data_IF_551940261072
#
_entry.id   IF_551940261072
#
_cell.length_a   1.000
_cell.length_b   1.000
_cell.length_c   1.000
_cell.angle_alpha   90.00
_cell.angle_beta   90.00
_cell.angle_gamma   90.00
#
_symmetry.space_group_name_H-M   'P 1'
#
loop_
_entity.id
_entity.type
_entity.pdbx_description
1 polymer ?
#
# COMPACT_ATOMS: atom_id res chain seq x y z
N UNK A 1 5.56 20.41 -3.66
CA UNK A 1 4.65 20.89 -4.43
C UNK A 1 4.39 21.54 -5.61
N UNK A 2 3.60 22.07 -5.96
CA UNK A 2 3.42 22.79 -7.26
C UNK A 2 3.27 24.05 -6.24
N UNK A 3 3.76 25.20 -7.51
CA UNK A 3 4.38 26.70 -7.08
C UNK A 3 4.89 26.39 -6.46
N UNK A 4 6.04 25.85 -5.71
CA UNK A 4 7.15 26.22 -5.44
C UNK A 4 7.06 26.22 -3.67
N UNK A 5 6.00 25.06 -3.15
CA UNK A 5 5.67 24.97 -2.00
C UNK A 5 6.35 23.55 -1.42
N UNK A 6 6.99 23.82 -0.26
CA UNK A 6 7.46 22.95 1.04
C UNK A 6 6.41 22.34 1.41
N UNK A 7 6.61 20.73 1.58
CA UNK A 7 5.87 20.29 2.32
C UNK A 7 6.80 19.56 3.24
N UNK A 8 6.04 20.01 4.91
CA UNK A 8 6.86 19.57 5.98
C UNK A 8 6.12 18.50 6.47
N UNK A 9 6.68 17.39 6.96
CA UNK A 9 6.12 16.44 8.25
C UNK A 9 6.99 16.36 9.33
N UNK A 10 6.60 15.88 10.42
CA UNK A 10 7.08 15.30 11.56
C UNK A 10 6.45 13.72 11.39
N UNK A 11 8.31 13.25 12.10
CA UNK A 11 7.90 11.60 12.00
C UNK A 11 7.84 11.19 13.59
N UNK A 12 6.81 10.89 13.77
CA UNK A 12 6.35 10.16 14.80
C UNK A 12 7.09 8.81 14.94
N UNK A 13 8.00 8.43 16.11
CA UNK A 13 8.25 6.48 16.02
C UNK A 13 7.30 6.46 17.25
N UNK A 14 6.64 5.26 16.91
CA UNK A 14 5.74 4.46 17.83
C UNK A 14 6.02 2.93 18.11
N UNK A 15 6.27 2.56 19.46
CA UNK A 15 7.04 1.15 19.23
C UNK A 15 5.99 0.48 19.47
N UNK A 16 6.16 -0.85 18.75
CA UNK A 16 4.64 -1.58 18.22
C UNK A 16 5.22 -3.00 18.09
N UNK A 17 5.77 -3.37 19.86
CA UNK A 17 6.26 -4.40 19.65
C UNK A 17 8.01 -4.51 19.66
N UNK A 18 8.43 -5.64 18.33
CA UNK A 18 9.86 -5.90 18.08
C UNK A 18 9.79 -4.40 16.70
N UNK A 19 8.40 -4.02 16.19
CA UNK A 19 8.68 -2.99 14.61
C UNK A 19 8.08 -1.67 15.63
N UNK A 20 9.28 -0.79 14.92
CA UNK A 20 9.07 0.45 14.75
C UNK A 20 7.88 0.76 13.68
N UNK A 21 7.02 1.74 14.14
CA UNK A 21 6.05 2.47 13.13
C UNK A 21 6.71 3.97 13.14
N UNK A 22 6.58 4.09 12.15
CA UNK A 22 6.80 5.61 11.43
C UNK A 22 5.64 5.99 10.86
N UNK A 23 5.04 7.11 11.53
CA UNK A 23 3.71 8.22 11.18
C UNK A 23 4.53 9.79 10.70
N UNK A 24 3.79 9.94 9.68
CA UNK A 24 4.57 11.23 8.80
C UNK A 24 2.90 11.96 9.46
N UNK A 25 3.35 13.35 9.47
CA UNK A 25 2.11 14.42 10.59
C UNK A 25 2.74 15.65 9.64
N UNK A 26 1.37 16.26 8.82
CA UNK A 26 1.72 17.40 8.28
C UNK A 26 1.37 18.54 8.33
N UNK A 27 0.79 18.23 10.51
CA UNK A 27 0.34 19.26 10.89
C UNK A 27 1.40 19.79 11.83
N UNK A 28 2.29 20.94 11.01
CA UNK A 28 3.55 21.55 11.75
C UNK A 28 3.32 22.61 10.98
N UNK A 29 4.06 23.85 12.33
CA UNK A 29 4.50 25.05 12.24
C UNK A 29 5.60 25.20 10.69
N UNK A 30 4.75 26.29 9.71
CA UNK A 30 5.74 26.39 8.70
C UNK A 30 5.00 25.38 7.26
N UNK A 31 4.28 25.13 7.55
CA UNK A 31 3.25 24.51 6.68
C UNK A 31 1.95 25.38 6.80
N UNK A 32 1.05 25.71 5.01
CA UNK A 32 0.07 26.26 5.09
C UNK A 32 -1.25 25.67 5.67
N UNK A 33 -2.38 26.17 6.33
CA UNK A 33 -3.55 25.17 6.33
C UNK A 33 -4.31 24.17 5.42
N UNK A 34 -3.91 24.39 3.65
CA UNK A 34 -4.28 23.57 3.34
C UNK A 34 -3.06 21.93 3.57
N UNK A 35 -1.86 22.28 3.71
CA UNK A 35 -0.47 21.46 4.00
C UNK A 35 -0.86 20.91 5.04
N UNK A 36 -1.23 21.42 6.21
CA UNK A 36 -1.52 20.70 7.49
C UNK A 36 -2.58 19.80 7.55
N UNK A 37 -3.63 20.05 6.68
CA UNK A 37 -4.91 18.99 6.77
C UNK A 37 -4.63 18.21 6.12
N UNK A 38 -3.30 17.83 4.93
CA UNK A 38 -3.16 16.65 4.82
C UNK A 38 -3.31 14.99 4.76
N UNK A 39 -2.85 15.08 6.86
CA UNK A 39 -2.75 14.36 7.38
C UNK A 39 -3.63 14.05 8.69
N UNK A 40 -5.03 14.73 8.45
CA UNK A 40 -5.52 14.75 9.25
C UNK A 40 -6.99 14.16 9.39
N UNK A 41 -7.46 13.17 8.05
CA UNK A 41 -8.70 12.49 7.71
C UNK A 41 -8.30 11.58 6.97
N UNK A 42 -7.86 10.15 7.18
CA UNK A 42 -7.82 9.34 6.25
C UNK A 42 -8.99 9.28 5.17
N UNK A 43 -9.19 8.66 3.80
CA UNK A 43 -10.22 9.10 2.82
C UNK A 43 -11.20 10.32 2.66
N UNK A 44 -10.06 11.39 3.33
CA UNK A 44 -11.01 12.19 3.35
C UNK A 44 -10.49 13.26 2.27
N UNK A 45 -11.60 14.56 1.84
CA UNK A 45 -11.18 15.35 0.84
C UNK A 45 -11.17 14.64 -0.78
N UNK A 46 -11.17 15.53 -1.76
CA UNK A 46 -11.01 15.92 -2.99
C UNK A 46 -9.56 14.78 -3.75
N UNK A 47 -9.90 14.62 -4.99
CA UNK A 47 -8.30 14.08 -5.70
C UNK A 47 -7.39 14.32 -5.65
N UNK A 48 -7.24 15.52 -5.57
CA UNK A 48 -5.70 16.68 -5.42
C UNK A 48 -5.70 16.17 -3.62
N UNK A 49 -6.43 16.28 -3.00
CA UNK A 49 -6.11 16.11 -1.29
C UNK A 49 -5.37 14.19 -1.13
N UNK A 50 -6.62 13.43 -2.03
CA UNK A 50 -6.15 12.40 -1.87
C UNK A 50 -4.90 12.08 -2.80
N UNK A 51 -4.32 12.50 -3.25
CA UNK A 51 -2.75 12.67 -4.13
C UNK A 51 -1.96 12.72 -3.45
N UNK A 52 -1.93 14.15 -2.59
CA UNK A 52 -0.93 14.88 -1.90
C UNK A 52 -1.09 13.78 -0.52
N UNK A 53 -1.95 12.63 -0.07
CA UNK A 53 -1.79 12.14 0.95
C UNK A 53 -0.49 10.77 0.38
N UNK A 54 -0.99 10.83 -0.93
CA UNK A 54 -0.58 8.75 -1.44
C UNK A 54 1.20 9.06 -1.80
N UNK A 55 1.55 11.06 -1.94
CA UNK A 55 2.90 11.62 -2.32
C UNK A 55 3.33 11.52 -1.43
N UNK A 56 3.31 11.65 0.21
CA UNK A 56 3.33 12.20 1.41
C UNK A 56 3.87 10.66 1.65
N UNK A 57 2.65 9.86 2.04
CA UNK A 57 3.37 8.29 2.21
C UNK A 57 4.00 8.05 2.06
N UNK A 58 4.12 7.43 0.12
CA UNK A 58 5.20 7.04 -0.83
C UNK A 58 6.84 7.79 -0.69
N UNK A 59 6.72 8.94 -1.12
CA UNK A 59 7.99 9.71 -1.42
C UNK A 59 8.22 9.96 -0.23
N UNK A 60 7.42 10.86 0.60
CA UNK A 60 7.84 11.19 2.22
C UNK A 60 8.19 9.85 3.05
N UNK A 61 7.99 8.81 3.42
CA UNK A 61 7.86 7.69 4.05
C UNK A 61 9.52 6.82 3.86
N UNK A 62 9.91 7.40 2.46
CA UNK A 62 10.99 7.16 1.93
C UNK A 62 11.91 7.90 2.95
N UNK A 63 11.53 8.77 2.76
CA UNK A 63 12.59 10.18 2.99
C UNK A 63 12.45 9.80 5.00
N UNK A 64 11.69 9.74 5.25
CA UNK A 64 11.61 9.25 6.69
C UNK A 64 12.42 8.53 6.80
N UNK A 65 12.19 7.23 6.68
CA UNK A 65 13.11 5.83 6.37
C UNK A 65 14.46 6.25 6.59
N UNK A 66 14.71 7.07 5.30
CA UNK A 66 16.36 7.49 5.41
C UNK A 66 17.08 8.39 6.58
N UNK A 67 16.11 9.18 7.02
CA UNK A 67 15.92 10.14 8.13
C UNK A 67 16.19 8.81 9.65
N UNK A 68 15.34 8.12 9.70
CA UNK A 68 15.35 6.81 10.94
C UNK A 68 16.77 6.30 10.80
N UNK A 69 16.76 6.14 9.86
CA UNK A 69 18.35 5.13 9.61
C UNK A 69 19.60 6.00 9.92
N UNK A 70 19.67 7.34 9.69
CA UNK A 70 20.30 8.19 10.52
C UNK A 70 20.94 8.19 11.45
N UNK A 71 19.21 8.64 12.00
CA UNK A 71 19.43 8.98 13.55
C UNK A 71 19.67 8.08 14.60
N UNK A 72 19.20 6.22 13.96
CA UNK A 72 18.94 5.13 15.30
C UNK A 72 20.31 4.37 14.33
N UNK A 73 20.94 4.43 13.45
CA UNK A 73 21.99 3.51 13.75
C UNK A 73 21.38 2.48 12.55
N UNK A 74 20.16 2.16 12.37
CA UNK A 74 19.33 0.81 12.09
C UNK A 74 19.70 0.59 10.29
N UNK A 75 20.21 -0.49 10.04
CA UNK A 75 20.09 -0.96 8.63
C UNK A 75 19.05 -0.37 7.28
N UNK A 76 19.43 0.06 6.46
CA UNK A 76 18.31 0.50 5.48
C UNK A 76 17.53 -0.77 5.06
N UNK A 77 16.72 -0.60 5.01
CA UNK A 77 15.44 -2.10 4.28
C UNK A 77 16.38 -2.32 2.53
N UNK A 78 16.27 -3.60 2.67
CA UNK A 78 16.50 -4.75 1.63
C UNK A 78 15.64 -5.20 0.52
N UNK A 79 14.13 -4.82 1.22
CA UNK A 79 12.83 -5.45 0.91
C UNK A 79 11.86 -4.21 0.98
N UNK A 80 11.10 -3.58 0.14
CA UNK A 80 10.23 -2.86 0.22
C UNK A 80 8.56 -3.42 -0.15
N UNK A 81 8.20 -3.30 0.56
CA UNK A 81 6.42 -3.85 0.52
C UNK A 81 5.34 -3.01 0.13
N UNK A 82 4.74 -2.85 -0.27
CA UNK A 82 3.48 -1.77 -0.68
C UNK A 82 2.39 -2.64 -0.86
N UNK A 83 1.60 -1.95 0.04
CA UNK A 83 0.34 -2.64 0.73
C UNK A 83 -0.45 -1.91 0.39
N UNK A 84 -0.83 -2.36 -1.05
CA UNK A 84 -2.26 -1.43 -1.77
C UNK A 84 -1.46 -0.29 -2.93
N UNK A 85 -1.96 0.21 -4.02
CA UNK A 85 -1.32 1.35 -4.35
C UNK A 85 -1.04 2.95 -3.99
N UNK A 86 -1.46 2.76 -2.48
CA UNK A 86 -1.61 4.32 -1.80
C UNK A 86 0.06 4.25 -1.60
N UNK A 87 0.92 3.71 -1.40
CA UNK A 87 2.51 3.90 -1.12
C UNK A 87 3.02 3.56 -2.52
N UNK A 88 2.68 3.23 -3.60
CA UNK A 88 2.94 2.99 -4.94
C UNK A 88 4.72 3.62 -5.30
N UNK A 89 3.90 5.37 -4.64
CA UNK A 89 5.14 6.99 -4.91
C UNK A 89 6.35 6.09 -4.53
N UNK A 90 6.68 5.01 -3.42
CA UNK A 90 7.63 5.10 -2.83
C UNK A 90 8.77 4.63 -3.87
N UNK A 91 8.23 3.68 -4.92
CA UNK A 91 9.30 3.83 -6.11
C UNK A 91 9.39 4.82 -6.90
N UNK A 92 9.00 5.66 -7.03
CA UNK A 92 9.57 6.62 -7.65
C UNK A 92 10.75 7.73 -6.83
N UNK A 93 10.55 7.61 -5.58
CA UNK A 93 11.19 8.13 -4.80
C UNK A 93 12.44 7.41 -4.78
N UNK A 94 12.82 6.60 -4.66
CA UNK A 94 13.64 5.09 -4.58
C UNK A 94 14.41 5.46 -6.38
N UNK A 95 13.79 5.53 -7.29
CA UNK A 95 14.36 5.68 -8.57
C UNK A 95 15.19 6.96 -8.39
N UNK A 96 14.58 8.40 -7.65
CA UNK A 96 15.29 9.29 -7.83
C UNK A 96 16.92 9.27 -7.27
N UNK A 97 16.42 8.69 -5.82
CA UNK A 97 17.57 8.39 -4.90
C UNK A 97 18.80 7.95 -5.95
N UNK A 98 18.42 6.94 -7.00
CA UNK A 98 19.53 6.05 -7.18
C UNK A 98 19.73 6.93 -8.68
N UNK A 99 19.18 7.57 -9.64
CA UNK A 99 19.43 8.42 -10.71
C UNK A 99 20.10 9.59 -10.17
N UNK A 100 19.97 10.34 -8.93
CA UNK A 100 20.93 11.20 -7.74
C UNK A 100 22.43 10.49 -8.03
N UNK A 101 22.36 9.34 -7.87
CA UNK A 101 23.47 8.82 -7.61
C UNK A 101 23.89 8.19 -9.02
N UNK A 102 23.99 8.57 -10.22
CA UNK A 102 24.16 8.66 -11.34
C UNK A 102 24.10 7.05 -12.16
N UNK A 103 22.70 6.37 -11.84
CA UNK A 103 22.38 5.45 -12.36
C UNK A 103 21.49 6.26 -13.76
N UNK A 104 21.33 5.13 -14.42
CA UNK A 104 20.57 5.38 -15.80
C UNK A 104 19.20 5.11 -15.02
N UNK A 105 18.06 5.69 -15.97
CA UNK A 105 16.41 5.77 -15.78
C UNK A 105 16.44 4.20 -15.61
N UNK A 106 16.64 3.22 -16.38
CA UNK A 106 16.10 1.65 -17.13
C UNK A 106 16.59 0.89 -16.26
N UNK A 107 17.70 1.36 -15.56
CA UNK A 107 18.49 0.44 -14.17
C UNK A 107 18.00 0.87 -13.03
N UNK A 108 18.00 2.39 -12.57
CA UNK A 108 17.04 2.63 -11.29
C UNK A 108 16.06 2.11 -11.37
N UNK A 109 14.97 1.80 -12.70
CA UNK A 109 13.40 0.87 -12.63
C UNK A 109 13.80 -0.42 -11.96
N UNK A 110 14.60 -1.09 -13.09
CA UNK A 110 14.88 -2.42 -12.61
C UNK A 110 15.66 -2.41 -11.29
N UNK A 111 16.55 -1.63 -10.50
CA UNK A 111 17.23 -2.58 -9.39
C UNK A 111 16.00 -2.12 -7.93
N UNK A 112 15.01 -0.62 -8.57
CA UNK A 112 13.90 -0.84 -7.75
C UNK A 112 12.65 -1.71 -7.80
N UNK A 113 12.62 -2.55 -8.75
CA UNK A 113 11.69 -3.71 -9.32
C UNK A 113 12.31 -5.01 -8.47
N UNK A 114 13.51 -5.09 -8.19
CA UNK A 114 14.28 -6.64 -7.82
C UNK A 114 13.84 -6.65 -5.97
N UNK A 115 13.82 -5.64 -5.63
CA UNK A 115 13.10 -5.78 -4.53
C UNK A 115 11.80 -5.38 -3.35
N UNK A 116 10.83 -4.78 -4.49
CA UNK A 116 10.16 -4.50 -4.16
C UNK A 116 8.81 -5.88 -4.64
N UNK A 117 8.22 -5.72 -3.09
CA UNK A 117 6.64 -6.60 -3.47
C UNK A 117 5.50 -5.95 -2.91
N UNK A 118 4.49 -6.09 -4.15
CA UNK A 118 3.20 -5.53 -4.08
C UNK A 118 2.07 -6.46 -3.37
N UNK A 119 1.31 -6.29 -2.51
CA UNK A 119 0.06 -6.42 -2.47
C UNK A 119 -1.10 -6.00 -2.53
N UNK A 120 -1.92 -6.18 -3.85
CA UNK A 120 -3.19 -6.18 -3.50
C UNK A 120 -4.37 -6.73 -2.87
N UNK A 121 -5.68 -5.36 -2.55
CA UNK A 121 -6.36 -6.03 -1.18
C UNK A 121 -8.03 -5.55 -1.84
N UNK A 122 -8.07 -4.54 -3.25
CA UNK A 122 -9.13 -4.16 -3.98
C UNK A 122 -9.70 -5.29 -4.98
N UNK A 123 -10.74 -5.65 -4.46
CA UNK A 123 -11.20 -6.95 -5.23
C UNK A 123 -11.95 -6.10 -7.19
N UNK A 124 -12.09 -4.59 -6.71
CA UNK A 124 -13.13 -4.31 -7.83
C UNK A 124 -12.13 -2.98 -8.39
N UNK A 125 -12.60 -2.69 -10.03
CA UNK A 125 -11.63 -1.18 -10.03
C UNK A 125 -12.34 -0.68 -9.57
N UNK A 126 -13.25 -0.24 -9.20
CA UNK A 126 -13.89 0.95 -8.80
C UNK A 126 -13.46 1.49 -7.24
N UNK A 127 -12.83 0.48 -6.60
CA UNK A 127 -11.82 0.71 -5.52
C UNK A 127 -10.56 1.41 -5.26
N UNK A 128 -9.72 1.33 -6.62
CA UNK A 128 -8.50 1.23 -7.00
C UNK A 128 -8.58 2.95 -7.61
N UNK A 129 -7.45 3.45 -6.51
CA UNK A 129 -6.89 5.13 -6.72
C UNK A 129 -6.98 5.43 -8.19
N UNK A 130 -7.61 5.87 -8.86
CA UNK A 130 -7.15 6.45 -10.41
C UNK A 130 -6.98 7.88 -10.61
N UNK A 131 -6.32 8.72 -10.26
CA UNK A 131 -5.97 10.09 -11.09
C UNK A 131 -5.61 10.44 -12.32
N UNK A 132 -6.16 11.58 -12.68
CA UNK A 132 -5.38 12.33 -14.56
C UNK A 132 -4.88 12.21 -14.46
N UNK A 133 -4.18 12.07 -15.55
CA UNK A 133 -2.53 11.87 -15.72
C UNK A 133 -2.59 13.49 -15.53
N UNK A 134 -3.36 14.56 -16.03
CA UNK A 134 -2.56 15.84 -16.04
C UNK A 134 -2.68 16.08 -14.00
N UNK A 135 -3.28 15.74 -13.18
CA UNK A 135 -2.98 15.79 -11.95
C UNK A 135 -1.50 15.51 -11.31
N UNK A 136 -1.15 14.07 -12.43
CA UNK A 136 0.04 13.97 -11.97
C UNK A 136 1.28 14.60 -12.08
N UNK A 137 1.04 14.97 -13.93
CA UNK A 137 2.13 15.89 -14.36
C UNK A 137 2.03 17.09 -13.75
N UNK A 138 1.48 18.19 -13.12
CA UNK A 138 1.06 19.07 -12.39
C UNK A 138 2.03 18.77 -11.09
N UNK A 139 1.99 17.59 -10.76
CA UNK A 139 2.64 17.83 -9.43
C UNK A 139 4.24 17.62 -9.73
N UNK A 140 4.75 16.53 -11.18
CA UNK A 140 6.19 16.24 -10.97
C UNK A 140 6.58 17.28 -12.42
N UNK A 141 5.67 17.63 -13.17
CA UNK A 141 6.66 19.09 -13.74
C UNK A 141 7.09 20.29 -12.97
N UNK A 142 6.66 20.38 -11.78
CA UNK A 142 7.08 21.22 -10.85
C UNK A 142 8.07 20.98 -9.97
N UNK A 143 8.71 19.83 -10.70
CA UNK A 143 10.25 19.32 -9.86
C UNK A 143 10.17 18.94 -8.23
N UNK A 144 8.67 18.05 -8.40
CA UNK A 144 8.55 16.83 -7.40
C UNK A 144 10.05 15.71 -7.18
N UNK A 145 10.24 15.58 -8.33
CA UNK A 145 11.37 14.56 -8.56
C UNK A 145 12.20 14.88 -9.57
N UNK A 146 13.24 15.69 -9.54
CA UNK A 146 13.93 16.83 -10.33
C UNK A 146 14.56 15.69 -11.72
N UNK A 147 15.18 14.82 -10.69
CA UNK A 147 16.08 13.57 -11.62
C UNK A 147 15.45 12.53 -12.48
N UNK A 148 13.98 12.52 -12.37
CA UNK A 148 13.16 11.46 -12.78
C UNK A 148 12.19 12.02 -14.04
N UNK A 149 12.37 11.52 -15.36
CA UNK A 149 11.83 12.51 -16.26
C UNK A 149 9.66 12.18 -15.95
N UNK A 150 8.88 13.09 -16.23
CA UNK A 150 7.85 12.94 -16.19
C UNK A 150 6.96 12.41 -16.84
N UNK A 151 6.91 11.93 -18.12
CA UNK A 151 6.32 11.02 -18.52
C UNK A 151 7.18 9.86 -18.14
N UNK A 152 8.05 9.42 -17.88
CA UNK A 152 8.74 8.04 -17.39
C UNK A 152 7.83 7.53 -15.95
N UNK A 153 7.27 8.54 -15.35
CA UNK A 153 6.37 8.84 -14.20
C UNK A 153 4.56 8.10 -14.32
N UNK A 154 4.58 8.91 -15.51
CA UNK A 154 3.61 8.67 -16.15
C UNK A 154 3.33 7.46 -16.41
N UNK A 155 4.25 6.92 -17.13
CA UNK A 155 3.88 5.72 -18.21
C UNK A 155 3.93 4.44 -16.73
N UNK A 156 4.22 4.71 -15.89
CA UNK A 156 4.10 3.76 -14.96
C UNK A 156 2.96 3.21 -14.25
N UNK A 157 2.24 4.64 -14.06
CA UNK A 157 0.99 3.83 -14.11
C UNK A 157 -0.12 4.10 -14.98
N UNK A 158 0.37 4.71 -16.63
CA UNK A 158 -0.69 4.54 -17.15
C UNK A 158 -1.85 3.63 -17.73
N UNK A 159 -2.45 3.19 -17.97
CA UNK A 159 -3.54 2.35 -18.41
C UNK A 159 -3.80 1.72 -19.90
N UNK A 160 -2.34 1.81 -20.97
CA UNK A 160 -2.22 1.71 -21.66
C UNK A 160 -2.55 0.18 -22.76
N UNK A 161 -3.74 -0.40 -22.43
CA UNK A 161 -4.29 -1.91 -22.62
C UNK A 161 -5.36 -1.74 -22.88
N UNK A 162 -5.68 -2.80 -23.60
CA UNK A 162 -7.53 -2.48 -24.08
C UNK A 162 -8.17 -2.55 -22.66
N UNK A 163 -8.99 -1.73 -23.20
CA UNK A 163 -10.33 -1.40 -21.77
C UNK A 163 -9.73 -0.57 -20.84
N UNK A 164 -8.61 -0.12 -20.67
CA UNK A 164 -7.71 0.78 -19.91
C UNK A 164 -8.25 2.03 -20.67
N UNK A 165 -8.33 3.33 -19.82
CA UNK A 165 -8.28 4.28 -20.00
C UNK A 165 -7.01 5.28 -19.96
N UNK A 166 -6.87 5.81 -21.06
CA UNK A 166 -5.62 6.68 -22.02
C UNK A 166 -5.47 7.60 -20.92
N UNK A 167 -6.48 8.07 -20.33
CA UNK A 167 -6.46 9.48 -19.17
C UNK A 167 -6.16 9.57 -17.79
N UNK A 168 -6.18 8.43 -17.60
CA UNK A 168 -5.80 7.74 -16.07
C UNK A 168 -4.60 7.35 -15.58
N UNK A 169 -4.40 8.10 -14.81
CA UNK A 169 -3.23 7.69 -14.03
C UNK A 169 -3.64 6.32 -12.57
N UNK A 170 -3.35 5.25 -13.04
CA UNK A 170 -3.81 3.85 -11.95
C UNK A 170 -2.45 3.38 -11.17
N UNK A 171 -3.04 3.74 -9.48
CA UNK A 171 -2.61 3.26 -8.71
C UNK A 171 -1.97 1.92 -8.31
N UNK A 172 -2.36 1.16 -8.63
CA UNK A 172 -2.39 -0.23 -8.48
C UNK A 172 -1.46 -0.96 -9.67
N UNK A 173 -1.40 -0.42 -11.31
CA UNK A 173 -1.23 -0.39 -12.21
C UNK A 173 0.58 -0.25 -11.81
N UNK A 174 0.88 1.02 -10.84
CA UNK A 174 1.95 1.38 -11.20
C UNK A 174 2.48 0.79 -9.74
N UNK A 175 1.96 -0.01 -8.86
CA UNK A 175 2.17 -0.64 -8.13
C UNK A 175 3.07 -2.26 -8.41
N UNK A 176 1.93 -2.75 -9.61
CA UNK A 176 2.21 -4.44 -10.35
C UNK A 176 3.36 -3.86 -11.41
N UNK A 177 3.60 -2.36 -11.57
CA UNK A 177 4.92 -1.86 -12.59
C UNK A 177 6.12 -1.62 -11.81
N UNK A 178 6.49 -1.53 -10.60
CA UNK A 178 7.37 -1.10 -9.90
C UNK A 178 7.83 -2.60 -8.63
N UNK A 179 7.04 -3.46 -9.33
CA UNK A 179 7.30 -4.82 -7.98
C UNK A 179 7.88 -6.13 -8.75
N UNK A 180 8.43 -6.57 -8.08
CA UNK A 180 9.39 -7.99 -9.06
C UNK A 180 8.21 -8.71 -8.92
N UNK A 181 7.33 -9.03 -7.68
CA UNK A 181 6.74 -10.21 -6.81
C UNK A 181 5.46 -9.14 -6.87
N UNK A 182 4.11 -9.71 -6.96
CA UNK A 182 2.70 -9.06 -6.55
C UNK A 182 1.73 -10.49 -6.11
N UNK A 183 0.98 -10.12 -5.22
CA UNK A 183 0.08 -11.05 -4.24
C UNK A 183 -1.34 -10.29 -4.60
N UNK A 184 -2.49 -11.13 -4.70
CA UNK A 184 -3.86 -10.59 -3.74
C UNK A 184 -3.67 -11.63 -2.43
N UNK A 185 -4.48 -11.05 -1.70
CA UNK A 185 -4.89 -11.54 -0.53
C UNK A 185 -5.40 -13.20 0.18
N UNK A 186 -5.78 -13.66 -1.01
CA UNK A 186 -6.77 -15.21 -0.63
C UNK A 186 -6.42 -15.59 -1.86
N UNK A 187 -6.58 -17.16 -2.33
CA UNK A 187 -6.79 -17.78 -3.56
C UNK A 187 -7.84 -16.93 -4.60
N UNK A 188 -8.89 -17.00 -4.00
CA UNK A 188 -10.07 -16.60 -4.61
C UNK A 188 -9.68 -14.81 -5.34
N UNK A 189 -9.17 -14.18 -4.49
CA UNK A 189 -8.49 -12.76 -4.55
C UNK A 189 -7.56 -12.56 -5.64
N UNK A 190 -6.21 -13.71 -5.28
CA UNK A 190 -5.49 -13.66 -6.73
C UNK A 190 -6.10 -14.05 -8.14
N UNK A 191 -6.79 -14.74 -7.75
CA UNK A 191 -7.51 -15.24 -9.27
C UNK A 191 -8.21 -13.56 -9.62
N UNK A 192 -8.91 -13.54 -9.10
CA UNK A 192 -9.81 -11.99 -9.68
C UNK A 192 -8.64 -11.11 -9.90
N UNK A 193 -7.53 -11.00 -8.81
CA UNK A 193 -6.58 -9.83 -9.59
C UNK A 193 -6.28 -10.52 -11.17
N UNK A 194 -5.76 -11.64 -11.43
CA UNK A 194 -5.13 -11.63 -12.21
C UNK A 194 -6.47 -11.21 -13.88
N UNK A 195 -7.56 -11.92 -13.44
CA UNK A 195 -8.68 -11.39 -14.62
C UNK A 195 -8.57 -9.76 -14.68
N UNK A 196 -8.67 -8.99 -13.67
CA UNK A 196 -8.64 -7.65 -13.31
C UNK A 196 -7.39 -6.63 -14.15
N UNK A 197 -5.99 -7.22 -13.64
CA UNK A 197 -5.13 -7.07 -14.55
C UNK A 197 -4.67 -7.70 -16.03
N UNK A 198 -5.06 -8.48 -16.00
CA UNK A 198 -4.61 -9.01 -17.53
C UNK A 198 -3.83 -8.29 -18.66
N UNK A 199 -4.71 -7.45 -18.83
CA UNK A 199 -4.45 -6.18 -19.90
C UNK A 199 -2.93 -5.92 -19.57
N UNK A 200 -2.46 -5.78 -18.42
CA UNK A 200 -0.84 -5.65 -18.55
C UNK A 200 0.23 -6.51 -19.13
N UNK A 201 -0.16 -7.91 -19.09
CA UNK A 201 0.47 -8.97 -19.99
C UNK A 201 -0.22 -9.15 -20.61
N UNK A 202 -0.40 -8.47 -22.15
CA UNK A 202 -0.58 -8.91 -23.54
C UNK A 202 -0.16 -10.77 -23.96
N UNK A 203 -0.74 -11.12 -24.32
CA UNK A 203 -0.47 -12.70 -24.49
C UNK A 203 -0.37 -13.91 -24.05
N UNK A 204 -0.58 -13.37 -22.75
CA UNK A 204 -0.67 -14.30 -21.18
C UNK A 204 -2.25 -14.73 -21.69
N UNK A 205 -2.13 -16.34 -20.87
CA UNK A 205 -3.01 -16.39 -20.32
C UNK A 205 -3.81 -15.84 -18.97
N UNK A 206 -5.07 -15.65 -18.37
CA UNK A 206 -5.02 -15.15 -17.06
C UNK A 206 -4.54 -15.85 -16.35
N UNK A 207 -4.29 -17.67 -16.19
CA UNK A 207 -3.79 -18.31 -15.09
C UNK A 207 -1.93 -17.98 -15.04
N UNK A 208 -1.50 -17.12 -16.04
CA UNK A 208 -0.41 -17.09 -16.35
C UNK A 208 0.08 -15.49 -15.92
N UNK A 209 -0.65 -14.71 -15.71
CA UNK A 209 -0.75 -13.83 -15.24
C UNK A 209 0.50 -13.66 -14.04
N UNK A 210 1.27 -12.89 -13.65
CA UNK A 210 2.16 -13.13 -12.25
C UNK A 210 1.99 -12.51 -11.29
N UNK A 211 0.47 -12.67 -11.07
CA UNK A 211 -0.24 -12.03 -9.60
C UNK A 211 -0.50 -13.83 -8.78
N UNK A 212 0.18 -13.87 -7.44
CA UNK A 212 0.24 -14.82 -6.86
C UNK A 212 -0.69 -14.87 -5.62
N UNK A 213 -1.02 -15.99 -4.70
CA UNK A 213 -1.78 -15.53 -4.01
C UNK A 213 -1.10 -15.76 -2.14
N UNK A 214 -1.44 -14.96 -1.53
CA UNK A 214 -1.01 -15.34 0.43
C UNK A 214 -1.98 -15.16 0.78
N UNK A 215 -2.87 -16.06 1.30
CA UNK A 215 -4.00 -15.58 2.20
C UNK A 215 -3.43 -15.12 3.94
N UNK A 216 -4.01 -13.92 3.84
CA UNK A 216 -3.74 -12.90 5.34
C UNK A 216 -3.88 -14.35 6.88
N UNK A 217 -3.51 -13.95 7.10
CA UNK A 217 -3.78 -14.00 9.07
C UNK A 217 -4.87 -13.74 9.11
N UNK A 218 -5.45 -14.31 10.09
CA UNK A 218 -6.39 -13.45 11.09
C UNK A 218 -5.65 -13.70 12.34
N UNK A 219 -5.71 -12.26 13.08
CA UNK A 219 -5.50 -12.71 14.62
C UNK A 219 -6.76 -12.37 15.65
N UNK A 220 -7.18 -14.14 15.70
CA UNK A 220 -8.80 -14.18 16.05
C UNK A 220 -8.60 -13.41 17.81
N UNK A 221 -7.62 -13.95 18.57
CA UNK A 221 -8.56 -13.00 20.46
C UNK A 221 -8.19 -11.38 19.51
N UNK A 222 -8.02 -11.17 18.50
CA UNK A 222 -9.04 -9.25 18.14
C UNK A 222 -10.21 -9.22 17.94
N UNK A 223 -10.81 -10.20 17.30
CA UNK A 223 -11.77 -10.33 16.06
C UNK A 223 -13.01 -10.99 16.95
N UNK A 224 -12.51 -12.00 17.39
CA UNK A 224 -14.07 -13.17 18.61
C UNK A 224 -13.88 -12.15 19.85
N UNK A 225 -15.15 -12.39 20.04
CA UNK A 225 -15.83 -11.59 21.09
C UNK A 225 -15.35 -12.70 22.36
N UNK A 226 -14.69 -12.01 23.57
CA UNK A 226 -14.49 -12.84 24.94
C UNK A 226 -15.58 -13.88 25.26
N UNK A 227 -17.00 -13.76 25.54
CA UNK A 227 -18.03 -14.65 25.76
C UNK A 227 -17.93 -15.25 24.78
N UNK A 228 -18.12 -15.49 23.36
CA UNK A 228 -17.40 -16.56 22.71
C UNK A 228 -16.58 -17.60 22.86
N UNK A 229 -15.64 -17.11 23.73
CA UNK A 229 -13.99 -17.70 24.22
C UNK A 229 -14.48 -18.41 25.66
N UNK A 230 -15.46 -17.29 25.84
CA UNK A 230 -15.23 -18.49 27.74
C UNK A 230 -16.54 -18.89 27.30
N UNK A 231 -17.98 -18.78 26.22
CA UNK A 231 -18.68 -20.18 26.16
C UNK A 231 -18.08 -21.48 25.82
N UNK A 232 -17.04 -21.48 25.11
CA UNK A 232 -16.40 -22.42 24.14
C UNK A 232 -15.47 -23.19 25.65
N UNK A 233 -15.16 -22.45 26.31
CA UNK A 233 -14.12 -22.75 27.71
C UNK A 233 -15.21 -23.81 28.37
N UNK A 234 -16.07 -22.98 28.95
CA UNK A 234 -17.08 -23.79 29.45
C UNK A 234 -18.00 -25.05 28.99
N UNK A 235 -17.97 -24.78 27.59
CA UNK A 235 -18.72 -26.03 27.22
C UNK A 235 -18.09 -27.15 26.80
N UNK A 236 -16.84 -27.33 25.88
CA UNK A 236 -15.78 -28.09 25.98
C UNK A 236 -14.48 -27.97 26.36
N UNK A 237 -14.14 -27.02 26.95
CA UNK A 237 -12.62 -27.02 27.43
C UNK A 237 -12.22 -26.26 26.35
N UNK A 238 -12.46 -25.80 25.83
CA UNK A 238 -11.69 -25.18 24.52
C UNK A 238 -10.66 -23.73 25.55
N UNK A 239 -9.18 -24.15 25.74
CA UNK A 239 -8.36 -23.44 26.78
C UNK A 239 -7.49 -22.07 25.68
N UNK A 240 -7.73 -22.31 24.57
CA UNK A 240 -7.15 -21.40 23.92
C UNK A 240 -7.96 -21.00 22.23
N UNK A 241 -7.75 -19.94 21.15
CA UNK A 241 -8.09 -19.60 20.06
C UNK A 241 -8.10 -21.01 18.94
N UNK A 242 -6.44 -21.23 19.54
CA UNK A 242 -5.90 -22.34 18.88
C UNK A 242 -5.94 -23.73 18.65
N UNK A 243 -6.84 -24.22 19.86
CA UNK A 243 -6.84 -25.45 20.02
C UNK A 243 -7.82 -26.02 18.77
N UNK A 244 -7.96 -27.24 18.39
CA UNK A 244 -8.40 -28.34 17.44
C UNK A 244 -9.79 -28.13 17.64
N UNK A 245 -10.43 -27.92 18.61
CA UNK A 245 -11.78 -28.99 19.49
C UNK A 245 -12.87 -27.67 19.33
N UNK A 246 -12.47 -27.03 18.50
CA UNK A 246 -13.22 -26.06 18.10
C UNK A 246 -14.71 -26.46 16.77
N UNK A 247 -14.18 -28.00 16.18
CA UNK A 247 -15.07 -28.44 15.82
C UNK A 247 -16.29 -29.13 16.85
N UNK A 248 -16.71 -28.89 18.16
CA UNK A 248 -17.31 -29.17 18.97
C UNK A 248 -18.19 -28.06 18.86
N UNK A 249 -18.23 -26.76 18.53
CA UNK A 249 -19.13 -25.77 18.47
C UNK A 249 -20.30 -26.42 17.90
N UNK A 250 -20.74 -27.20 16.72
CA UNK A 250 -21.38 -28.11 16.78
C UNK A 250 -22.41 -28.08 17.73
N UNK A 251 -22.06 -28.54 19.15
CA UNK A 251 -22.51 -29.22 20.01
C UNK A 251 -23.45 -28.06 20.93
N UNK A 252 -23.26 -26.88 20.49
CA UNK A 252 -23.79 -25.80 21.11
C UNK A 252 -24.88 -25.62 20.95
N UNK A 253 -26.25 -25.81 22.22
CA UNK A 253 -27.35 -25.28 21.42
C UNK A 253 -27.70 -23.77 20.80
N UNK A 254 -28.65 -24.01 20.22
CA UNK A 254 -29.21 -22.56 19.54
C UNK A 254 -29.52 -21.78 20.29
N UNK A 255 -29.85 -22.06 21.34
CA UNK A 255 -30.14 -20.91 22.91
C UNK A 255 -28.74 -20.07 23.35
N UNK A 256 -27.82 -20.91 23.84
CA UNK A 256 -26.69 -20.41 24.23
C UNK A 256 -25.96 -19.25 22.71
N UNK A 257 -25.94 -20.16 21.97
CA UNK A 257 -26.01 -18.79 20.63
C UNK A 257 -26.34 -18.00 20.18
N UNK A 258 -27.59 -17.87 20.76
CA UNK A 258 -28.57 -16.82 20.47
C UNK A 258 -28.44 -15.42 21.65
N UNK A 259 -28.06 -16.08 22.85
CA UNK A 259 -27.76 -15.73 23.91
C UNK A 259 -26.23 -14.94 24.03
N UNK A 260 -25.82 -15.50 23.53
CA UNK A 260 -24.11 -14.57 22.41
C UNK A 260 -24.06 -13.31 22.29
N UNK A 261 -25.82 -12.72 22.04
CA UNK A 261 -25.95 -12.05 20.69
C UNK A 261 -26.20 -10.72 21.22
#
# INVERSE_FOLDING_TARGET
LPNNRRLSAQIWRAAVGRVPLLLLDSDVTGNDDAARGITDRLYGGGGDHRLQQELLLGMGGVKALRVYERLTGSPAPEVFHTNEGHAGFLGVERIRELMDNGMGWEEALTATRANTVFTTHTPVPAGIDRFDQSQIRHFFSAGLAQSVPTDKVLALGAESYDGGDPGKFNMAVMGLRLAQRANGVAKLHGKVSREMFSGLWPGFDVSEVPITSVTNGVHVPSWIDPEVTQLAREKFGVATVHDRDWNRAYEISDRDLWDLR
#
